data_IF_019106061911
#
_entry.id   IF_019106061911
#
_cell.length_a   1.000
_cell.length_b   1.000
_cell.length_c   1.000
_cell.angle_alpha   90.00
_cell.angle_beta   90.00
_cell.angle_gamma   90.00
#
_symmetry.space_group_name_H-M   'P 1'
#
loop_
_entity.id
_entity.type
_entity.pdbx_description
1 polymer ?
#
# COMPACT_ATOMS: atom_id res chain seq x y z
N UNK A 1 48.78 -21.39 -5.08
CA UNK A 1 49.57 -21.53 -3.63
C UNK A 1 48.76 -21.26 -2.68
N UNK A 2 48.34 -22.21 -1.94
CA UNK A 2 48.51 -23.62 -1.25
C UNK A 2 47.79 -24.33 -1.29
N UNK A 3 47.52 -26.08 -1.59
CA UNK A 3 47.93 -26.66 -0.71
C UNK A 3 47.78 -27.75 0.45
N UNK A 4 47.42 -28.93 0.17
CA UNK A 4 47.34 -30.10 1.72
C UNK A 4 46.18 -29.77 2.34
N UNK A 5 45.99 -31.01 2.91
CA UNK A 5 46.22 -32.46 2.40
C UNK A 5 45.22 -32.98 3.05
N UNK A 6 44.58 -34.13 2.36
CA UNK A 6 43.63 -35.34 3.49
C UNK A 6 43.98 -36.25 4.32
N UNK A 7 42.51 -36.45 5.06
CA UNK A 7 43.12 -37.39 6.23
C UNK A 7 41.72 -38.30 5.88
N UNK A 8 41.60 -39.38 5.26
CA UNK A 8 40.06 -39.95 5.52
C UNK A 8 40.27 -41.10 7.22
N UNK A 9 39.00 -40.88 7.96
CA UNK A 9 38.73 -41.79 8.81
C UNK A 9 37.68 -42.34 8.75
N UNK A 10 37.21 -43.17 8.61
CA UNK A 10 36.03 -43.92 8.12
C UNK A 10 35.37 -44.28 9.23
N UNK A 11 34.51 -43.64 10.14
CA UNK A 11 33.78 -44.21 11.20
C UNK A 11 32.20 -44.80 10.44
N UNK A 12 31.94 -46.17 10.30
CA UNK A 12 30.25 -46.47 9.67
C UNK A 12 29.63 -46.68 11.06
N UNK A 13 28.64 -45.41 11.15
CA UNK A 13 28.15 -45.11 12.21
C UNK A 13 26.92 -46.26 11.75
N UNK A 14 26.51 -47.18 12.85
CA UNK A 14 25.53 -48.58 12.07
C UNK A 14 24.09 -47.24 12.59
N UNK A 15 23.65 -47.10 11.37
CA UNK A 15 22.12 -46.85 11.67
C UNK A 15 21.27 -47.91 11.93
N UNK A 16 20.77 -47.98 13.00
CA UNK A 16 19.55 -48.68 13.48
C UNK A 16 18.49 -47.80 12.63
N UNK A 17 17.68 -49.05 11.62
CA UNK A 17 16.08 -48.33 10.86
C UNK A 17 15.29 -49.06 12.21
N UNK A 18 14.86 -48.58 12.89
CA UNK A 18 14.29 -48.59 14.03
C UNK A 18 12.88 -48.13 12.83
N UNK A 19 12.55 -49.81 12.42
CA UNK A 19 11.24 -49.40 11.83
C UNK A 19 9.70 -48.40 12.48
N UNK A 20 9.72 -47.11 12.49
CA UNK A 20 8.49 -46.69 12.72
C UNK A 20 7.59 -47.94 12.19
N UNK A 21 7.09 -48.76 13.64
CA UNK A 21 5.56 -49.50 13.87
C UNK A 21 4.64 -47.96 13.26
N UNK A 22 3.93 -48.25 12.10
CA UNK A 22 2.56 -47.47 11.63
C UNK A 22 1.92 -48.02 12.72
N UNK A 23 1.04 -46.88 13.47
CA UNK A 23 0.24 -47.17 14.01
C UNK A 23 -0.98 -47.45 13.72
N UNK A 24 -1.33 -48.75 13.46
CA UNK A 24 -1.87 -49.27 12.22
C UNK A 24 -3.55 -49.37 13.10
N UNK A 25 -4.49 -47.73 12.61
CA UNK A 25 -5.47 -47.03 13.18
C UNK A 25 -6.80 -48.10 12.74
N UNK A 26 -8.13 -48.77 12.98
CA UNK A 26 -8.76 -49.38 12.57
C UNK A 26 -9.95 -48.28 11.86
N UNK A 27 -10.38 -48.01 10.98
CA UNK A 27 -11.39 -47.31 10.63
C UNK A 27 -13.39 -48.04 10.92
N UNK A 28 -13.77 -47.16 11.07
CA UNK A 28 -15.63 -48.18 11.09
C UNK A 28 -16.52 -47.04 10.71
N UNK A 29 -17.81 -47.61 10.32
CA UNK A 29 -18.42 -46.60 9.14
C UNK A 29 -19.39 -48.07 9.30
N UNK A 30 -21.04 -47.10 9.22
CA UNK A 30 -22.19 -48.10 8.81
C UNK A 30 -22.52 -47.28 7.24
N UNK A 31 -22.57 -48.09 6.46
CA UNK A 31 -23.06 -47.60 4.77
C UNK A 31 -24.36 -47.31 4.77
N UNK A 32 -24.78 -46.77 3.77
CA UNK A 32 -26.18 -46.31 3.34
C UNK A 32 -27.48 -47.57 3.52
N UNK A 33 -26.83 -48.70 3.50
CA UNK A 33 -27.49 -49.99 3.95
C UNK A 33 -28.14 -50.66 5.46
N UNK A 34 -27.20 -49.94 6.07
CA UNK A 34 -26.73 -50.31 7.52
C UNK A 34 -25.48 -51.05 7.93
N UNK A 35 -25.17 -51.73 7.06
CA UNK A 35 -23.74 -52.12 7.04
C UNK A 35 -22.59 -52.22 7.77
N UNK A 36 -21.79 -52.60 8.59
CA UNK A 36 -20.77 -51.98 9.12
C UNK A 36 -19.51 -52.30 8.21
N UNK A 37 -19.19 -51.61 8.32
CA UNK A 37 -17.92 -51.36 7.24
C UNK A 37 -16.33 -50.81 8.40
N UNK A 38 -15.17 -51.82 8.19
CA UNK A 38 -14.22 -51.88 8.80
C UNK A 38 -13.01 -51.89 7.98
N UNK A 39 -11.77 -51.50 8.06
CA UNK A 39 -10.89 -51.37 7.65
C UNK A 39 -9.83 -50.62 8.30
N UNK A 40 -8.21 -50.96 7.77
CA UNK A 40 -7.28 -50.41 8.29
C UNK A 40 -6.54 -49.18 7.49
N UNK A 41 -7.55 -48.67 6.82
CA UNK A 41 -7.93 -47.37 6.15
C UNK A 41 -9.16 -46.76 5.97
N UNK A 42 -8.83 -45.50 5.82
CA UNK A 42 -10.04 -44.76 5.74
C UNK A 42 -10.86 -45.30 5.07
N UNK A 43 -12.63 -44.91 4.89
CA UNK A 43 -13.14 -46.03 4.11
C UNK A 43 -13.80 -44.88 2.90
N UNK A 44 -13.76 -45.39 1.92
CA UNK A 44 -13.99 -44.24 0.62
C UNK A 44 -15.20 -44.25 0.46
N UNK A 45 -16.32 -44.82 0.97
CA UNK A 45 -17.51 -45.58 1.01
C UNK A 45 -18.38 -44.74 1.73
N UNK A 46 -17.70 -44.18 2.76
CA UNK A 46 -17.91 -43.64 3.83
C UNK A 46 -17.57 -41.80 4.11
N UNK A 47 -16.86 -41.53 3.36
CA UNK A 47 -16.63 -40.28 3.08
C UNK A 47 -17.54 -39.13 2.94
N UNK A 48 -19.09 -39.57 2.71
CA UNK A 48 -20.20 -38.84 2.79
C UNK A 48 -20.60 -38.78 4.73
N UNK A 49 -19.89 -39.52 5.71
CA UNK A 49 -20.69 -39.99 6.99
C UNK A 49 -19.62 -39.86 8.11
N UNK A 50 -19.66 -39.88 9.20
CA UNK A 50 -18.98 -40.10 10.01
C UNK A 50 -18.01 -41.67 10.32
N UNK A 51 -16.78 -41.24 10.37
CA UNK A 51 -16.43 -42.98 10.57
C UNK A 51 -15.80 -42.61 12.14
N UNK A 52 -15.44 -43.55 12.66
CA UNK A 52 -14.63 -43.59 13.98
C UNK A 52 -13.88 -44.33 13.63
N UNK A 53 -12.13 -43.47 14.54
CA UNK A 53 -11.18 -44.01 13.88
C UNK A 53 -10.37 -44.40 15.48
N UNK A 54 -10.49 -45.75 15.79
CA UNK A 54 -10.01 -46.80 16.88
C UNK A 54 -8.55 -47.15 16.63
N UNK A 55 -8.54 -46.98 18.01
CA UNK A 55 -7.13 -47.40 18.13
C UNK A 55 -6.73 -48.76 18.35
N UNK A 56 -5.60 -49.40 18.38
CA UNK A 56 -5.30 -50.81 18.56
C UNK A 56 -5.88 -51.76 20.09
N UNK A 57 -5.54 -50.67 20.80
CA UNK A 57 -6.50 -51.48 22.36
C UNK A 57 -7.68 -51.16 22.47
N UNK A 58 -8.70 -50.56 21.08
CA UNK A 58 -10.02 -50.41 21.30
C UNK A 58 -10.89 -49.41 22.35
N UNK A 59 -10.00 -48.49 22.02
CA UNK A 59 -10.31 -47.13 22.64
C UNK A 59 -10.68 -46.06 21.20
N UNK A 60 -11.62 -45.38 21.38
CA UNK A 60 -12.09 -44.67 20.32
C UNK A 60 -10.62 -43.20 19.86
N UNK A 61 -10.15 -43.29 19.21
CA UNK A 61 -9.10 -42.16 18.83
C UNK A 61 -9.85 -41.06 18.12
N UNK A 62 -10.36 -41.24 17.33
CA UNK A 62 -10.85 -39.79 16.81
C UNK A 62 -12.91 -40.20 15.84
N UNK A 63 -13.56 -39.22 15.82
CA UNK A 63 -14.63 -39.31 14.96
C UNK A 63 -14.03 -38.49 13.22
N UNK A 64 -14.38 -39.04 12.57
CA UNK A 64 -13.92 -38.68 11.16
C UNK A 64 -15.35 -37.84 10.77
N UNK A 65 -15.89 -36.43 10.56
CA UNK A 65 -16.77 -35.96 10.10
C UNK A 65 -17.12 -36.43 8.51
N UNK A 66 -18.42 -36.65 7.62
CA UNK A 66 -18.40 -36.05 6.53
C UNK A 66 -17.36 -34.76 6.17
N UNK A 67 -16.30 -35.55 4.74
CA UNK A 67 -15.63 -34.57 4.56
C UNK A 67 -16.51 -33.45 3.33
N UNK A 68 -16.14 -31.92 3.70
CA UNK A 68 -17.04 -30.86 2.94
C UNK A 68 -16.80 -31.32 1.63
N UNK A 69 -17.96 -31.75 0.48
CA UNK A 69 -18.10 -31.61 -0.62
C UNK A 69 -16.93 -30.90 -1.19
N UNK A 70 -16.55 -30.99 -2.48
CA UNK A 70 -15.62 -29.76 -3.50
C UNK A 70 -16.49 -29.01 -3.48
N UNK A 71 -17.71 -28.56 -3.38
CA UNK A 71 -18.82 -27.58 -3.59
C UNK A 71 -19.11 -26.58 -2.24
N UNK A 72 -18.84 -27.66 -1.35
CA UNK A 72 -19.24 -26.97 -0.02
C UNK A 72 -17.88 -26.34 0.35
N UNK A 73 -16.60 -27.28 0.24
CA UNK A 73 -15.40 -26.32 0.34
C UNK A 73 -15.16 -24.64 -0.03
N UNK A 74 -15.47 -24.81 -1.40
CA UNK A 74 -15.25 -23.83 -2.25
C UNK A 74 -16.03 -22.56 -1.81
N UNK A 75 -17.14 -22.80 -1.11
CA UNK A 75 -18.17 -22.31 -0.71
C UNK A 75 -17.36 -21.65 0.73
N UNK A 76 -17.36 -22.42 1.16
CA UNK A 76 -16.28 -22.25 2.58
C UNK A 76 -15.23 -21.74 2.50
N UNK A 77 -14.02 -21.86 1.42
CA UNK A 77 -12.85 -21.17 1.18
C UNK A 77 -13.26 -19.66 0.75
N UNK A 78 -14.37 -19.59 -0.08
CA UNK A 78 -14.95 -17.91 -0.75
C UNK A 78 -15.45 -17.00 0.50
N UNK A 79 -15.96 -18.20 1.73
CA UNK A 79 -16.60 -17.10 2.87
C UNK A 79 -15.06 -16.31 3.91
N UNK A 80 -14.25 -17.85 3.88
CA UNK A 80 -13.37 -17.11 4.54
C UNK A 80 -12.33 -16.33 4.06
N UNK A 81 -12.16 -16.09 2.32
CA UNK A 81 -11.26 -15.00 1.85
C UNK A 81 -11.88 -13.60 2.14
N UNK A 82 -13.39 -13.63 1.64
CA UNK A 82 -14.01 -12.58 2.13
C UNK A 82 -14.18 -11.69 3.45
N UNK A 83 -13.88 -12.67 4.76
CA UNK A 83 -13.93 -12.13 5.54
C UNK A 83 -12.18 -12.12 6.36
N UNK A 84 -11.43 -12.58 5.27
CA UNK A 84 -9.96 -12.45 5.78
C UNK A 84 -9.75 -10.70 4.90
N UNK A 85 -10.06 -10.66 3.59
CA UNK A 85 -10.13 -9.32 2.94
C UNK A 85 -10.30 -8.13 3.56
N UNK A 86 -12.07 -8.59 4.29
CA UNK A 86 -12.49 -7.55 5.26
C UNK A 86 -11.86 -7.17 6.81
N UNK A 87 -11.15 -7.99 7.20
CA UNK A 87 -9.97 -8.12 8.39
C UNK A 87 -8.80 -6.92 7.48
N UNK A 88 -8.48 -7.43 6.53
CA UNK A 88 -6.91 -6.88 6.13
C UNK A 88 -7.04 -5.44 5.89
N UNK A 89 -8.23 -5.08 5.40
CA UNK A 89 -9.09 -3.50 5.09
C UNK A 89 -8.85 -2.75 6.22
N UNK A 90 -9.64 -3.35 7.29
CA UNK A 90 -9.93 -2.93 8.25
C UNK A 90 -8.27 -2.30 9.13
N UNK A 91 -7.49 -3.59 9.31
CA UNK A 91 -5.98 -3.21 9.69
C UNK A 91 -5.10 -2.45 8.77
N UNK A 92 -5.70 -2.41 7.08
CA UNK A 92 -4.56 -1.31 6.82
C UNK A 92 -5.09 -0.11 6.57
N UNK A 93 -6.19 0.42 7.22
CA UNK A 93 -7.15 1.29 7.36
C UNK A 93 -6.63 2.31 8.72
N UNK A 94 -6.26 1.14 10.19
CA UNK A 94 -5.81 1.59 11.31
C UNK A 94 -4.54 1.80 10.82
N UNK A 95 -3.64 0.80 10.11
CA UNK A 95 -1.82 1.65 9.71
C UNK A 95 -1.81 2.91 9.05
N UNK A 96 -2.73 2.91 7.93
CA UNK A 96 -2.54 4.42 7.51
C UNK A 96 -3.40 5.66 9.01
N UNK A 97 -4.04 5.18 9.53
CA UNK A 97 -4.43 6.28 10.55
C UNK A 97 -3.23 6.38 11.69
N UNK A 98 -2.51 5.45 11.97
CA UNK A 98 -1.79 5.27 12.69
C UNK A 98 -0.14 6.45 12.36
N UNK A 99 -0.04 5.84 11.14
CA UNK A 99 0.58 7.16 10.25
C UNK A 99 0.38 8.26 10.00
N UNK A 100 -0.42 8.58 9.85
CA UNK A 100 -1.38 10.35 9.61
C UNK A 100 -0.81 10.80 11.28
N UNK A 101 -1.17 10.29 12.00
CA UNK A 101 -0.95 10.68 13.39
C UNK A 101 0.66 10.48 13.98
N UNK A 102 1.28 10.21 13.69
CA UNK A 102 2.27 10.20 13.39
C UNK A 102 3.44 11.27 13.01
N UNK A 103 2.66 11.35 11.73
CA UNK A 103 3.58 12.50 10.72
C UNK A 103 2.52 13.77 10.93
N UNK A 104 1.15 13.78 11.70
CA UNK A 104 0.47 15.04 12.03
C UNK A 104 0.05 15.10 13.95
N UNK A 105 0.98 14.73 14.55
CA UNK A 105 0.45 14.97 15.92
C UNK A 105 -0.64 15.82 16.43
N UNK A 106 -0.59 16.51 15.58
CA UNK A 106 -1.82 17.91 15.99
C UNK A 106 -1.98 18.61 14.63
N UNK A 107 -2.58 19.82 14.31
CA UNK A 107 -3.52 21.05 13.25
C UNK A 107 -1.98 21.75 13.29
N UNK A 108 -1.16 22.04 13.94
CA UNK A 108 -0.20 22.87 13.72
C UNK A 108 1.02 22.45 12.81
N UNK A 109 1.88 21.08 13.04
CA UNK A 109 2.17 20.22 12.19
C UNK A 109 1.27 20.04 10.72
N UNK A 110 -0.03 19.70 10.73
CA UNK A 110 -0.12 19.86 9.43
C UNK A 110 -0.06 21.15 8.80
N UNK A 111 -0.14 21.86 9.62
CA UNK A 111 -0.56 23.49 8.73
C UNK A 111 1.04 24.23 8.56
N UNK A 112 1.45 23.87 9.42
CA UNK A 112 3.37 24.04 8.92
C UNK A 112 4.05 23.39 7.25
N UNK A 113 3.90 22.09 7.46
CA UNK A 113 3.49 20.96 5.75
C UNK A 113 2.64 21.58 4.92
N UNK A 114 1.43 21.45 4.90
CA UNK A 114 1.25 22.72 3.92
C UNK A 114 1.85 23.67 3.49
N UNK A 115 1.92 24.71 4.24
CA UNK A 115 2.53 26.03 4.29
C UNK A 115 3.97 25.78 3.28
N UNK A 116 5.19 24.70 3.98
CA UNK A 116 5.88 24.33 3.05
C UNK A 116 5.78 24.06 1.30
N UNK A 117 4.79 22.76 1.70
CA UNK A 117 4.48 22.15 0.58
C UNK A 117 4.41 23.28 -1.40
N UNK A 118 3.43 24.67 -0.15
CA UNK A 118 2.80 25.55 -1.20
C UNK A 118 4.08 26.65 -1.40
N UNK A 119 4.81 27.03 -0.44
CA UNK A 119 5.96 27.48 -0.60
C UNK A 119 6.45 27.54 -1.84
N UNK A 120 6.67 26.18 -1.95
CA UNK A 120 7.90 25.76 -2.85
C UNK A 120 7.23 26.15 -4.59
N UNK A 121 5.77 25.86 -4.65
CA UNK A 121 4.69 25.84 -6.02
C UNK A 121 4.79 27.57 -5.86
N UNK A 122 4.64 28.60 -4.41
CA UNK A 122 4.65 29.94 -5.29
C UNK A 122 6.14 30.50 -4.98
N UNK A 123 7.52 30.01 -4.60
CA UNK A 123 8.69 30.34 -5.37
C UNK A 123 8.69 30.44 -7.26
N UNK A 124 8.50 29.32 -7.59
CA UNK A 124 8.17 28.92 -9.05
C UNK A 124 7.27 29.64 -9.69
N UNK A 125 6.10 30.06 -9.09
CA UNK A 125 5.11 30.60 -9.97
C UNK A 125 5.97 32.21 -9.79
N UNK A 126 6.08 32.80 -8.89
CA UNK A 126 7.03 34.30 -8.38
C UNK A 126 8.12 34.73 -9.59
N UNK A 127 8.94 33.20 -10.09
CA UNK A 127 10.10 32.99 -10.92
C UNK A 127 9.42 33.33 -12.49
N UNK A 128 8.38 32.51 -13.10
CA UNK A 128 7.94 32.85 -13.80
C UNK A 128 6.80 34.06 -13.94
N UNK A 129 6.65 34.60 -12.48
CA UNK A 129 5.85 36.33 -13.17
C UNK A 129 7.17 37.08 -13.20
N UNK A 130 7.96 37.30 -12.74
CA UNK A 130 9.21 38.51 -12.82
C UNK A 130 9.68 38.28 -14.54
N UNK A 131 9.36 37.16 -14.80
CA UNK A 131 9.72 36.57 -16.57
C UNK A 131 8.80 37.30 -17.35
N UNK A 132 7.24 37.07 -17.06
CA UNK A 132 6.58 37.34 -17.66
C UNK A 132 6.54 39.27 -17.54
N UNK A 133 6.87 39.82 -16.55
CA UNK A 133 6.96 41.43 -16.59
C UNK A 133 8.19 41.93 -17.46
N UNK A 134 9.56 40.98 -17.39
CA UNK A 134 10.45 41.10 -18.13
C UNK A 134 9.85 41.22 -20.08
N UNK A 135 9.55 39.90 -20.04
CA UNK A 135 8.93 39.91 -21.62
C UNK A 135 7.61 41.08 -22.03
N UNK A 136 6.64 41.63 -21.23
CA UNK A 136 6.11 42.58 -20.66
C UNK A 136 7.18 43.83 -20.93
N UNK A 137 8.14 44.22 -20.59
CA UNK A 137 8.72 45.24 -20.63
C UNK A 137 8.89 45.13 -22.22
N UNK A 138 9.85 44.07 -22.27
CA UNK A 138 10.01 44.30 -23.73
C UNK A 138 9.20 44.32 -24.77
N UNK A 139 8.26 43.69 -24.68
CA UNK A 139 6.69 44.09 -25.63
C UNK A 139 6.70 45.35 -25.84
N UNK A 140 6.74 46.37 -24.91
CA UNK A 140 6.38 47.45 -24.95
C UNK A 140 7.93 48.32 -25.61
N UNK A 141 9.19 48.15 -25.58
CA UNK A 141 10.05 48.68 -26.36
C UNK A 141 10.08 48.02 -28.25
N UNK A 142 9.28 46.43 -28.35
CA UNK A 142 9.00 45.94 -29.45
C UNK A 142 8.04 47.16 -30.10
N UNK A 143 6.67 47.32 -29.49
CA UNK A 143 5.38 48.33 -29.82
C UNK A 143 5.56 49.68 -30.34
N UNK A 144 6.85 50.25 -29.37
CA UNK A 144 7.50 51.30 -29.53
C UNK A 144 7.95 51.60 -31.12
N UNK A 145 8.77 50.72 -31.62
CA UNK A 145 9.74 50.15 -32.91
C UNK A 145 8.75 50.50 -33.81
N UNK A 146 7.46 49.20 -33.69
CA UNK A 146 6.36 49.19 -34.62
C UNK A 146 5.22 50.76 -34.63
N UNK A 147 5.63 51.40 -34.01
CA UNK A 147 4.76 52.86 -34.20
C UNK A 147 5.43 53.52 -35.66
N UNK A 148 6.19 53.25 -36.40
CA UNK A 148 6.84 53.97 -37.12
C UNK A 148 6.40 52.71 -38.76
N UNK A 149 5.82 51.86 -38.17
CA UNK A 149 4.98 51.27 -39.54
C UNK A 149 3.35 50.92 -38.80
N UNK A 150 2.93 52.05 -38.41
CA UNK A 150 1.58 51.90 -37.31
C UNK A 150 0.52 51.73 -39.12
N UNK A 151 0.58 52.78 -40.06
CA UNK A 151 0.15 52.62 -40.88
C UNK A 151 0.00 51.49 -41.88
N UNK A 152 1.00 50.80 -41.71
CA UNK A 152 1.14 49.39 -42.37
C UNK A 152 1.99 48.45 -41.58
N UNK A 153 2.17 47.38 -40.95
CA UNK A 153 2.37 46.31 -39.96
C UNK A 153 3.68 45.56 -40.89
N UNK A 154 2.86 45.35 -42.11
CA UNK A 154 3.52 44.28 -43.12
C UNK A 154 4.73 45.06 -43.57
N UNK A 155 5.08 46.61 -43.46
CA UNK A 155 6.47 47.01 -44.11
C UNK A 155 7.48 46.74 -42.98
N UNK A 156 7.02 46.38 -41.45
CA UNK A 156 7.88 46.25 -40.43
C UNK A 156 9.41 44.98 -40.82
N UNK A 157 10.38 45.66 -41.09
CA UNK A 157 11.64 44.35 -40.81
C UNK A 157 11.55 42.99 -40.46
N UNK A 158 12.21 42.38 -40.89
CA UNK A 158 12.00 40.76 -40.95
C UNK A 158 12.33 40.45 -39.40
N UNK A 159 13.68 41.60 -39.14
CA UNK A 159 14.14 40.40 -37.73
C UNK A 159 13.08 41.52 -36.66
N UNK A 160 12.26 42.86 -36.70
CA UNK A 160 11.76 42.90 -35.24
C UNK A 160 10.22 42.46 -35.32
N UNK A 161 9.35 42.08 -36.82
CA UNK A 161 8.61 40.74 -36.73
C UNK A 161 8.80 39.60 -35.67
N UNK A 162 9.71 38.80 -35.78
CA UNK A 162 10.41 37.72 -35.80
C UNK A 162 10.65 37.90 -34.00
N UNK A 163 11.46 39.01 -33.52
CA UNK A 163 10.84 39.48 -32.22
C UNK A 163 9.86 39.98 -31.70
N UNK A 164 9.12 40.15 -32.47
CA UNK A 164 7.83 40.09 -31.69
C UNK A 164 6.86 38.93 -31.63
N UNK A 165 6.97 38.48 -32.99
CA UNK A 165 6.73 36.10 -32.48
C UNK A 165 7.46 35.93 -31.79
N UNK A 166 8.09 36.00 -31.45
CA UNK A 166 9.13 35.39 -30.34
C UNK A 166 8.75 35.63 -28.67
N UNK A 167 8.54 37.23 -28.24
CA UNK A 167 8.05 37.69 -27.11
C UNK A 167 6.77 37.28 -26.93
N UNK A 168 5.75 36.97 -27.79
CA UNK A 168 4.30 36.39 -27.93
C UNK A 168 4.24 35.47 -27.72
N UNK A 169 5.16 34.24 -28.21
CA UNK A 169 5.06 33.12 -27.88
C UNK A 169 5.71 32.81 -26.34
N UNK A 170 6.63 33.25 -26.11
CA UNK A 170 7.24 33.57 -24.69
C UNK A 170 6.30 34.08 -23.31
N UNK A 171 5.53 34.91 -23.90
CA UNK A 171 4.52 35.19 -23.17
C UNK A 171 2.83 33.88 -22.91
N UNK A 172 2.76 33.59 -23.91
CA UNK A 172 1.70 32.52 -24.05
C UNK A 172 2.46 31.60 -23.21
N UNK A 173 4.02 31.15 -23.54
CA UNK A 173 4.42 30.06 -22.28
C UNK A 173 4.80 29.98 -21.40
N UNK A 174 4.97 31.57 -20.71
CA UNK A 174 4.91 31.63 -19.10
C UNK A 174 3.23 31.90 -18.76
N UNK A 175 2.55 32.11 -19.36
CA UNK A 175 1.28 31.96 -19.22
C UNK A 175 0.36 30.35 -19.09
N UNK A 176 0.64 29.89 -19.72
CA UNK A 176 0.41 28.39 -19.65
C UNK A 176 1.03 27.57 -18.31
N UNK A 177 2.42 27.55 -18.62
CA UNK A 177 2.89 27.57 -17.43
C UNK A 177 2.70 27.82 -15.75
N UNK A 178 2.31 28.73 -15.49
CA UNK A 178 1.91 29.76 -14.74
C UNK A 178 -0.08 29.04 -14.20
N UNK A 179 -0.50 28.91 -14.97
CA UNK A 179 -1.88 27.89 -14.90
C UNK A 179 -1.41 26.74 -14.58
N UNK A 180 -0.59 26.04 -14.97
CA UNK A 180 -0.31 24.52 -14.57
C UNK A 180 -0.04 24.34 -12.97
N UNK A 181 0.86 25.44 -12.50
CA UNK A 181 1.38 25.80 -11.41
C UNK A 181 0.22 26.23 -10.13
N UNK A 182 -0.70 27.00 -10.85
CA UNK A 182 -2.02 27.09 -10.18
C UNK A 182 -2.59 26.04 -9.95
N UNK A 183 -3.37 25.16 -10.85
CA UNK A 183 -3.62 23.75 -10.46
C UNK A 183 -2.79 22.97 -9.64
N UNK A 184 -1.44 22.88 -9.95
CA UNK A 184 -0.59 22.50 -8.63
C UNK A 184 -1.28 22.79 -7.29
N UNK A 185 -0.78 23.89 -7.34
CA UNK A 185 -1.38 24.26 -5.93
C UNK A 185 -2.47 24.12 -5.78
N UNK A 186 -4.07 24.06 -6.24
CA UNK A 186 -5.25 23.44 -6.09
C UNK A 186 -5.00 22.46 -5.55
N UNK A 187 -4.14 20.96 -6.30
CA UNK A 187 -4.09 19.79 -5.83
C UNK A 187 -3.57 19.77 -4.59
N UNK A 188 -2.38 20.19 -4.25
CA UNK A 188 -2.15 20.03 -2.63
C UNK A 188 -2.96 20.41 -1.82
N UNK A 189 -3.39 21.67 -2.32
CA UNK A 189 -4.71 22.43 -1.04
C UNK A 189 -5.78 21.07 -0.78
N UNK A 190 -6.27 20.65 -2.09
CA UNK A 190 -7.10 19.75 -1.71
C UNK A 190 -6.84 18.73 -1.11
N UNK A 191 -5.47 17.71 -1.74
CA UNK A 191 -5.14 16.64 -0.83
C UNK A 191 -4.96 17.01 0.85
N UNK A 192 -4.39 18.29 0.58
CA UNK A 192 -4.41 18.72 2.64
C UNK A 192 -5.62 18.92 2.90
N UNK A 193 -6.99 19.21 2.56
CA UNK A 193 -8.14 19.95 2.93
C UNK A 193 -8.46 18.24 3.15
N UNK A 194 -8.76 17.17 2.28
CA UNK A 194 -9.12 15.92 2.14
C UNK A 194 -8.20 14.93 3.37
N UNK A 195 -6.93 15.53 3.93
CA UNK A 195 -6.31 14.54 5.05
C UNK A 195 -6.49 15.43 6.44
N UNK A 196 -6.79 16.41 6.14
CA UNK A 196 -7.73 17.56 6.97
C UNK A 196 -8.55 16.94 8.09
N UNK A 197 -10.14 16.27 7.14
CA UNK A 197 -11.21 15.95 7.39
C UNK A 197 -11.01 14.70 8.26
N UNK A 198 -10.05 13.70 7.92
CA UNK A 198 -10.04 12.40 8.62
C UNK A 198 -8.80 12.76 10.11
N UNK A 199 -7.74 13.91 9.82
CA UNK A 199 -7.12 14.08 10.84
C UNK A 199 -8.13 14.97 12.29
N UNK A 200 -9.27 15.42 11.74
CA UNK A 200 -10.02 16.32 12.56
C UNK A 200 -10.69 15.01 13.37
N UNK A 201 -11.03 13.78 12.67
CA UNK A 201 -11.75 13.57 13.54
C UNK A 201 -10.80 12.20 14.57
N UNK A 202 -9.53 11.94 14.03
CA UNK A 202 -7.96 11.04 14.79
C UNK A 202 -7.89 12.48 15.82
N UNK A 203 -7.81 13.24 15.96
CA UNK A 203 -7.37 14.25 16.93
C UNK A 203 -8.54 14.70 18.10
N UNK A 204 -9.80 14.70 17.81
CA UNK A 204 -10.57 14.69 18.84
C UNK A 204 -10.17 14.04 20.32
N UNK A 205 -10.52 14.49 21.21
CA UNK A 205 -9.82 14.60 22.59
C UNK A 205 -9.81 12.47 23.08
N UNK A 206 -11.27 11.83 22.67
CA UNK A 206 -11.51 10.53 22.67
C UNK A 206 -10.30 9.44 22.31
N UNK A 207 -9.81 9.85 21.25
CA UNK A 207 -8.69 9.15 19.68
C UNK A 207 -7.13 9.71 20.29
N UNK A 208 -7.09 11.27 20.97
CA UNK A 208 -5.44 11.83 21.40
C UNK A 208 -5.43 11.14 22.55
N UNK A 209 -5.97 10.51 23.74
CA UNK A 209 -5.80 10.04 24.93
C UNK A 209 -5.34 8.95 24.36
N UNK A 210 -5.56 7.87 23.87
CA UNK A 210 -5.41 6.40 23.40
C UNK A 210 -4.34 6.49 22.80
N UNK A 211 -3.82 7.40 21.53
CA UNK A 211 -2.62 7.65 20.83
C UNK A 211 -1.41 7.67 22.15
N UNK A 212 -2.01 8.52 22.91
CA UNK A 212 -0.42 9.41 23.72
C UNK A 212 0.48 7.86 24.59
N UNK A 213 -1.16 7.41 25.46
CA UNK A 213 -1.11 6.28 26.11
C UNK A 213 0.05 5.28 25.46
N UNK A 214 -0.76 4.73 23.90
CA UNK A 214 0.43 4.29 23.15
C UNK A 214 1.70 4.28 22.97
N UNK A 215 2.28 5.47 22.09
CA UNK A 215 3.46 5.57 22.33
C UNK A 215 3.93 5.88 23.67
N UNK A 216 3.82 5.92 24.51
CA UNK A 216 4.18 6.57 25.98
C UNK A 216 4.92 4.77 26.81
N UNK A 217 3.58 3.71 26.41
CA UNK A 217 4.08 2.19 26.71
C UNK A 217 5.12 1.65 25.62
N UNK A 218 5.19 2.32 24.38
CA UNK A 218 6.20 1.20 23.65
C UNK A 218 7.72 2.57 23.82
N UNK A 219 7.42 3.43 24.57
CA UNK A 219 8.77 3.93 24.92
C UNK A 219 9.55 3.81 26.43
N UNK A 220 8.67 2.92 27.12
CA UNK A 220 8.93 2.28 28.06
C UNK A 220 9.31 1.05 28.05
N UNK A 221 9.36 0.30 26.93
CA UNK A 221 9.64 -1.20 26.67
C UNK A 221 10.39 -1.36 26.33
N UNK A 222 11.27 -0.31 26.07
CA UNK A 222 12.64 -0.17 25.51
C UNK A 222 13.17 0.19 26.46
N UNK A 223 13.21 0.49 27.52
CA UNK A 223 13.86 0.88 28.36
C UNK A 223 14.01 -0.15 29.95
N UNK A 224 13.68 -1.62 29.24
CA UNK A 224 13.86 -2.31 30.37
C UNK A 224 15.65 -3.40 30.14
N UNK A 225 16.51 -3.19 30.98
CA UNK A 225 17.44 -4.16 30.09
C UNK A 225 17.35 -5.73 30.56
#
# INVERSE_FOLDING_TARGET
>A
MFLQAALAIGVTVSVCLCAEAFAQNIYTCVDAKGRTLTADRQIAECMDRTQTEWTRSGAVRRQVGPSLTAKERAAQDAKDKLAADLRAREADEKRRDRALLLRYPGPAAHRQERAAALAQIDVVIKAASKRTDELTAQRKGILNEFEFYAKDPSKAPAPLKRLREENDSGLAAQGKFMGDRQEDKNRVNQRFDQELIKLQRLWSPTTAATARDFSRYQNTSKTMP
#
